data_IF_143989809776
#
_entry.id   IF_143989809776
#
_cell.length_a   1.000
_cell.length_b   1.000
_cell.length_c   1.000
_cell.angle_alpha   90.00
_cell.angle_beta   90.00
_cell.angle_gamma   90.00
#
_symmetry.space_group_name_H-M   'P 1'
#
loop_
_entity.id
_entity.type
_entity.pdbx_description
1 polymer ?
#
# COMPACT_ATOMS: atom_id res chain seq x y z
N UNK A 1 -8.82 16.51 35.06
CA UNK A 1 -8.62 15.71 33.41
C UNK A 1 -7.22 16.48 33.17
N UNK A 2 -6.00 15.27 32.73
CA UNK A 2 -4.77 15.82 32.44
C UNK A 2 -4.69 16.33 30.59
N UNK A 3 -4.63 17.54 30.63
CA UNK A 3 -4.35 18.13 29.11
C UNK A 3 -3.08 17.19 28.87
N UNK A 4 -3.27 16.45 27.78
CA UNK A 4 -1.99 15.48 27.30
C UNK A 4 -1.39 16.82 26.05
N UNK A 5 -0.50 17.62 27.20
CA UNK A 5 0.93 18.62 26.93
C UNK A 5 1.31 18.07 25.41
N UNK A 6 0.94 17.60 24.20
CA UNK A 6 1.95 17.42 23.22
C UNK A 6 2.69 18.50 23.17
N UNK A 7 4.25 18.66 23.42
CA UNK A 7 4.86 19.65 23.11
C UNK A 7 5.32 19.19 21.65
N UNK A 8 5.57 20.33 20.50
CA UNK A 8 5.58 19.86 19.35
C UNK A 8 7.20 19.23 19.42
N UNK A 9 7.12 18.21 18.26
CA UNK A 9 7.86 17.08 17.95
C UNK A 9 9.39 18.42 17.21
N UNK A 10 10.63 19.33 17.06
CA UNK A 10 11.29 19.48 16.75
C UNK A 10 12.09 18.56 16.06
N UNK A 11 12.02 17.75 14.70
CA UNK A 11 12.62 16.85 13.84
C UNK A 11 13.45 17.71 13.04
N UNK A 12 14.70 17.44 13.69
CA UNK A 12 16.08 17.77 12.31
C UNK A 12 15.82 18.30 10.71
N UNK A 13 16.06 19.02 10.14
CA UNK A 13 16.15 18.49 8.60
C UNK A 13 15.93 17.51 7.99
N UNK A 14 17.01 16.81 8.35
CA UNK A 14 17.14 15.54 8.04
C UNK A 14 15.74 14.32 8.51
N UNK A 15 15.77 14.25 9.83
CA UNK A 15 14.90 13.71 10.32
C UNK A 15 13.37 13.79 9.35
N UNK A 16 12.94 15.25 9.41
CA UNK A 16 11.80 15.79 8.67
C UNK A 16 11.65 15.19 7.30
N UNK A 17 13.27 15.28 6.53
CA UNK A 17 12.81 14.84 5.03
C UNK A 17 12.71 13.28 5.14
N UNK A 18 13.55 12.32 5.87
CA UNK A 18 13.07 11.09 5.78
C UNK A 18 11.42 10.67 6.43
N UNK A 19 11.23 11.79 7.10
CA UNK A 19 8.91 11.20 7.77
C UNK A 19 8.44 12.06 6.57
N UNK A 20 9.16 12.88 5.76
CA UNK A 20 8.35 13.32 4.56
C UNK A 20 8.30 12.41 3.55
N UNK A 21 9.62 12.01 3.44
CA UNK A 21 9.56 10.57 2.43
C UNK A 21 8.73 9.45 2.52
N UNK A 22 8.99 8.87 4.01
CA UNK A 22 8.07 8.28 4.52
C UNK A 22 6.47 7.89 4.76
N UNK A 23 5.90 9.34 4.55
CA UNK A 23 4.45 9.92 4.79
C UNK A 23 4.38 9.93 3.25
N UNK A 24 4.60 11.01 2.59
CA UNK A 24 4.56 10.81 1.14
C UNK A 24 4.63 8.98 0.04
N UNK A 25 5.27 8.36 0.30
CA UNK A 25 5.26 6.92 0.23
C UNK A 25 3.95 6.01 0.47
N UNK A 26 3.57 6.14 1.85
CA UNK A 26 2.59 5.97 2.17
C UNK A 26 1.33 6.23 1.62
N UNK A 27 1.36 7.92 1.66
CA UNK A 27 -0.05 8.31 1.04
C UNK A 27 0.06 8.29 -0.14
N UNK A 28 1.36 8.32 -1.21
CA UNK A 28 0.98 8.04 -2.68
C UNK A 28 0.99 6.24 -3.32
N UNK A 29 0.98 5.71 -2.55
CA UNK A 29 0.67 4.00 -2.37
C UNK A 29 -0.71 3.90 -2.85
N UNK A 30 -1.11 3.79 -4.50
CA UNK A 30 -2.05 3.82 -5.06
C UNK A 30 -2.80 2.58 -4.84
N UNK A 31 -3.71 1.97 -3.60
CA UNK A 31 -4.25 0.84 -3.35
C UNK A 31 -4.94 0.43 -4.99
N UNK A 32 -5.28 -0.70 -4.82
CA UNK A 32 -6.38 -1.04 -5.90
C UNK A 32 -7.13 -2.28 -5.40
N UNK A 33 -8.78 -1.87 -5.70
CA UNK A 33 -9.74 -2.67 -5.42
C UNK A 33 -9.69 -4.37 -5.79
N UNK A 34 -10.00 -5.12 -5.38
CA UNK A 34 -9.99 -6.71 -6.36
C UNK A 34 -10.65 -6.67 -7.83
N UNK A 35 -11.86 -5.57 -7.47
CA UNK A 35 -12.69 -4.93 -9.16
C UNK A 35 -11.76 -4.67 -10.15
N UNK A 36 -10.12 -3.91 -9.83
CA UNK A 36 -9.16 -3.04 -10.63
C UNK A 36 -8.39 -4.27 -10.35
N UNK A 37 -8.03 -4.65 -10.20
CA UNK A 37 -6.84 -6.34 -10.42
C UNK A 37 -7.05 -6.64 -11.93
N UNK A 38 -8.33 -6.78 -12.47
CA UNK A 38 -8.23 -7.42 -13.88
C UNK A 38 -8.22 -6.56 -14.65
N UNK A 39 -8.61 -5.25 -14.95
CA UNK A 39 -7.60 -4.60 -15.69
C UNK A 39 -6.07 -4.15 -15.04
N UNK A 40 -5.74 -4.11 -14.26
CA UNK A 40 -3.82 -3.65 -13.94
C UNK A 40 -3.51 -4.98 -14.58
N UNK A 41 -3.75 -6.25 -14.26
CA UNK A 41 -3.28 -7.24 -15.04
C UNK A 41 -3.40 -7.27 -16.27
N UNK A 42 -4.27 -6.80 -16.77
CA UNK A 42 -4.56 -7.20 -18.69
C UNK A 42 -4.78 -8.61 -18.42
N UNK A 43 -5.99 -9.25 -17.38
CA UNK A 43 -5.72 -10.59 -17.12
C UNK A 43 -7.31 -10.59 -16.50
N UNK A 44 -8.19 -11.91 -16.94
CA UNK A 44 -9.55 -12.04 -16.34
C UNK A 44 -9.59 -12.28 -14.72
N UNK A 45 -10.44 -11.96 -14.36
CA UNK A 45 -10.55 -12.30 -12.77
C UNK A 45 -10.12 -13.79 -12.49
N UNK A 46 -11.03 -14.65 -13.18
CA UNK A 46 -10.76 -16.32 -13.29
C UNK A 46 -9.45 -16.48 -13.52
N UNK A 47 -8.60 -15.96 -14.20
CA UNK A 47 -7.55 -16.26 -14.77
C UNK A 47 -6.72 -16.24 -13.19
N UNK A 48 -6.44 -14.57 -13.13
CA UNK A 48 -5.75 -14.48 -11.78
C UNK A 48 -5.95 -15.07 -10.51
N UNK A 49 -7.19 -15.75 -10.17
CA UNK A 49 -7.31 -16.67 -9.15
C UNK A 49 -6.99 -17.97 -9.27
N UNK A 50 -6.23 -18.55 -11.05
CA UNK A 50 -5.74 -19.42 -10.88
C UNK A 50 -4.59 -19.60 -11.00
N UNK A 51 -3.62 -18.54 -11.51
CA UNK A 51 -2.56 -18.16 -11.81
C UNK A 51 -2.01 -17.52 -10.94
N UNK A 52 -2.25 -17.32 -10.22
CA UNK A 52 -2.05 -16.07 -8.74
C UNK A 52 -2.82 -16.22 -7.51
N UNK A 53 -3.04 -16.98 -7.01
CA UNK A 53 -3.60 -17.39 -6.01
C UNK A 53 -3.37 -16.80 -4.51
N UNK A 54 -2.05 -16.87 -4.65
CA UNK A 54 -0.96 -16.23 -3.33
C UNK A 54 -0.86 -14.94 -3.92
N UNK A 55 -1.78 -13.93 -4.29
CA UNK A 55 -1.25 -12.54 -4.54
C UNK A 55 -1.49 -11.86 -3.50
N UNK A 56 -0.21 -10.93 -2.81
CA UNK A 56 -0.46 -10.16 -1.91
C UNK A 56 -1.31 -9.29 -2.11
N UNK A 57 -2.23 -9.13 -0.27
CA UNK A 57 -3.30 -8.19 -0.07
C UNK A 57 -2.86 -7.41 0.98
N UNK A 58 -3.69 -6.53 1.33
CA UNK A 58 -3.92 -6.09 2.32
C UNK A 58 -5.36 -5.36 2.94
N UNK A 59 -5.56 -5.68 4.26
CA UNK A 59 -7.17 -5.44 4.74
C UNK A 59 -7.11 -3.85 5.39
N UNK A 60 -7.18 -2.75 4.50
CA UNK A 60 -7.49 -2.01 5.61
C UNK A 60 -9.12 -1.46 5.35
N UNK A 61 -9.38 -0.67 6.47
CA UNK A 61 -10.84 -0.41 7.04
C UNK A 61 -11.99 -1.61 6.64
N UNK A 62 -11.14 -3.18 6.43
CA UNK A 62 -12.43 -4.25 6.52
C UNK A 62 -12.42 -4.13 4.70
N UNK A 63 -11.68 -3.29 3.55
CA UNK A 63 -11.63 -3.46 2.54
C UNK A 63 -10.34 -4.27 2.08
N UNK A 64 -10.33 -5.19 1.11
CA UNK A 64 -9.59 -6.32 0.76
C UNK A 64 -8.54 -4.80 -0.74
N UNK A 65 -8.03 -4.78 -0.12
CA UNK A 65 -6.54 -3.83 -1.27
C UNK A 65 -5.23 -4.48 -1.85
N UNK A 66 -4.93 -4.07 -2.73
CA UNK A 66 -3.76 -5.05 -3.40
C UNK A 66 -2.83 -3.42 -3.76
N UNK A 67 -1.62 -3.85 -3.43
CA UNK A 67 -0.10 -2.65 -3.92
C UNK A 67 0.12 -2.87 -4.99
N UNK A 68 0.38 -2.06 -6.12
CA UNK A 68 0.75 -2.21 -7.01
C UNK A 68 2.40 -2.75 -7.60
N UNK A 69 3.03 -2.40 -6.07
CA UNK A 69 4.10 -2.45 -6.41
C UNK A 69 4.86 -3.70 -5.95
N UNK A 70 3.82 -4.61 -4.84
CA UNK A 70 4.29 -5.72 -4.49
C UNK A 70 3.40 -6.76 -5.02
N UNK A 71 2.27 -6.57 -5.93
CA UNK A 71 1.99 -7.48 -7.30
C UNK A 71 2.85 -7.49 -8.37
N UNK A 72 3.83 -6.21 -8.69
CA UNK A 72 4.83 -6.13 -10.02
C UNK A 72 6.34 -6.92 -8.88
N UNK A 73 6.14 -6.80 -8.31
CA UNK A 73 7.34 -8.14 -7.23
C UNK A 73 7.37 -9.10 -7.42
N UNK A 74 5.87 -9.35 -6.79
CA UNK A 74 5.20 -10.72 -7.00
C UNK A 74 5.73 -11.63 -8.28
N UNK A 75 5.28 -10.99 -9.21
CA UNK A 75 5.15 -11.31 -10.44
C UNK A 75 6.71 -11.51 -11.29
N UNK A 76 7.73 -10.35 -10.99
CA UNK A 76 8.47 -10.56 -11.35
C UNK A 76 9.39 -11.57 -10.11
N UNK A 77 9.10 -11.67 -9.37
CA UNK A 77 9.76 -12.78 -8.70
C UNK A 77 9.23 -14.24 -8.45
N UNK A 78 8.31 -14.75 -9.46
CA UNK A 78 7.93 -16.16 -10.27
C UNK A 78 8.20 -16.72 -11.46
#
# INVERSE_FOLDING_TARGET
MDEIQTKPLELNKQQFEELQKSVTKAVSRRWLRTKDLPNYLSMADSTIRENLPDLPFHIVGGTKLYDPQEIDDFIRNK
#
